data_IF_304376751284
#
_entry.id   IF_304376751284
#
_cell.length_a   1.000
_cell.length_b   1.000
_cell.length_c   1.000
_cell.angle_alpha   90.00
_cell.angle_beta   90.00
_cell.angle_gamma   90.00
#
_symmetry.space_group_name_H-M   'P 1'
#
loop_
_entity.id
_entity.type
_entity.pdbx_description
1 polymer ?
#
# COMPACT_ATOMS: atom_id res chain seq x y z
N UNK A 1 33.51 10.90 -60.60
CA UNK A 1 33.05 10.33 -60.36
C UNK A 1 31.80 11.00 -59.52
N UNK A 2 30.16 10.58 -60.16
CA UNK A 2 28.92 10.86 -59.95
C UNK A 2 28.27 10.97 -58.65
N UNK A 3 28.14 12.28 -57.71
CA UNK A 3 27.45 12.49 -57.07
C UNK A 3 25.44 11.62 -56.63
N UNK A 4 25.30 10.22 -55.98
CA UNK A 4 24.19 10.02 -55.65
C UNK A 4 23.62 10.13 -54.39
N UNK A 5 22.98 11.22 -53.87
CA UNK A 5 22.22 11.41 -52.49
C UNK A 5 21.03 10.98 -52.65
N UNK A 6 20.87 9.47 -52.13
CA UNK A 6 19.21 8.92 -51.96
C UNK A 6 18.68 9.42 -50.53
N UNK A 7 17.88 10.33 -50.87
CA UNK A 7 16.80 11.23 -50.02
C UNK A 7 15.96 10.19 -49.61
N UNK A 8 16.32 9.45 -48.69
CA UNK A 8 14.64 8.33 -47.95
C UNK A 8 13.84 9.27 -47.10
N UNK A 9 12.71 9.93 -47.98
CA UNK A 9 11.83 10.33 -46.98
C UNK A 9 10.72 9.09 -46.87
N UNK A 10 11.08 8.02 -45.51
CA UNK A 10 10.11 7.52 -45.03
C UNK A 10 8.98 8.02 -44.40
N UNK A 11 7.86 8.05 -45.17
CA UNK A 11 7.20 8.96 -44.56
C UNK A 11 6.57 8.35 -42.96
N UNK A 12 6.14 9.80 -42.09
CA UNK A 12 5.97 9.35 -41.03
C UNK A 12 4.76 8.70 -41.01
N UNK A 13 4.12 7.76 -40.95
CA UNK A 13 2.61 7.06 -40.82
C UNK A 13 2.42 7.55 -39.53
N UNK A 14 1.48 8.69 -39.09
CA UNK A 14 1.19 9.10 -37.57
C UNK A 14 0.59 7.64 -37.24
N UNK A 15 0.75 6.54 -36.77
CA UNK A 15 -0.28 5.16 -36.09
C UNK A 15 -0.81 6.24 -35.00
N UNK A 16 -2.38 6.18 -35.45
CA UNK A 16 -2.88 7.05 -34.36
C UNK A 16 -2.43 6.05 -32.81
N UNK A 17 -2.02 6.33 -32.05
CA UNK A 17 -1.98 6.28 -30.82
C UNK A 17 -2.93 5.91 -30.12
N UNK A 18 -3.50 4.56 -30.35
CA UNK A 18 -4.61 4.25 -29.68
C UNK A 18 -4.67 4.24 -28.02
N UNK A 19 -4.87 4.90 -27.25
CA UNK A 19 -4.98 5.68 -25.65
C UNK A 19 -5.69 4.55 -25.35
N UNK A 20 -4.75 3.67 -25.02
CA UNK A 20 -4.87 2.68 -23.72
C UNK A 20 -5.68 2.56 -22.80
N UNK A 21 -6.61 1.83 -23.16
CA UNK A 21 -7.81 1.60 -22.11
C UNK A 21 -7.36 1.68 -20.91
N UNK A 22 -7.50 1.97 -19.34
CA UNK A 22 -7.71 2.56 -18.30
C UNK A 22 -7.39 0.77 -17.95
N UNK A 23 -8.09 -0.33 -18.21
CA UNK A 23 -7.97 -1.32 -18.03
C UNK A 23 -6.50 -1.98 -18.03
N UNK A 24 -6.02 -1.59 -19.42
CA UNK A 24 -4.54 -2.19 -19.85
C UNK A 24 -3.90 -1.77 -19.24
N UNK A 25 -3.90 -0.22 -18.80
CA UNK A 25 -2.92 0.35 -18.14
C UNK A 25 -2.89 0.00 -16.76
N UNK A 26 -3.73 -0.58 -15.98
CA UNK A 26 -3.41 -1.35 -14.73
C UNK A 26 -3.14 -2.44 -14.98
N UNK A 27 -3.45 -3.39 -15.71
CA UNK A 27 -3.15 -4.61 -15.98
C UNK A 27 -1.46 -4.51 -16.35
N UNK A 28 -0.98 -3.51 -17.22
CA UNK A 28 0.18 -3.65 -17.37
C UNK A 28 1.07 -3.02 -15.86
N UNK A 29 0.54 -2.10 -15.05
CA UNK A 29 1.14 -1.73 -14.02
C UNK A 29 1.28 -3.20 -12.96
N UNK A 30 0.23 -3.74 -12.93
CA UNK A 30 0.08 -5.11 -12.14
C UNK A 30 1.31 -6.25 -12.21
N UNK A 31 1.21 -6.56 -14.12
CA UNK A 31 2.29 -6.84 -14.79
C UNK A 31 3.70 -6.52 -14.35
N UNK A 32 3.99 -5.53 -14.21
CA UNK A 32 5.15 -5.04 -13.99
C UNK A 32 5.68 -4.91 -12.50
N UNK A 33 4.52 -4.56 -11.55
CA UNK A 33 4.58 -4.90 -10.15
C UNK A 33 4.75 -6.11 -9.57
N UNK A 34 4.06 -7.46 -9.86
CA UNK A 34 4.68 -8.52 -9.33
C UNK A 34 6.19 -9.27 -9.90
N UNK A 35 6.61 -8.21 -11.05
CA UNK A 35 7.42 -9.18 -12.00
C UNK A 35 9.03 -8.51 -11.67
N UNK A 36 8.57 -7.41 -10.59
CA UNK A 36 10.38 -6.41 -10.33
C UNK A 36 10.34 -5.56 -8.88
N UNK A 37 8.69 -5.47 -8.26
CA UNK A 37 8.98 -4.52 -7.39
C UNK A 37 8.47 -5.58 -5.69
N UNK A 38 8.99 -4.73 -4.92
CA UNK A 38 9.21 -5.52 -3.27
C UNK A 38 7.81 -5.31 -3.00
N UNK A 39 7.28 -6.08 -2.53
CA UNK A 39 6.09 -6.36 -1.74
C UNK A 39 6.20 -6.00 -0.27
N UNK A 40 5.25 -5.37 0.32
CA UNK A 40 5.10 -5.40 1.88
C UNK A 40 3.75 -5.41 2.44
N UNK A 41 3.43 -5.81 3.30
CA UNK A 41 2.04 -5.98 3.93
C UNK A 41 1.94 -5.98 5.71
N UNK A 42 0.94 -4.95 5.62
CA UNK A 42 0.89 -4.31 6.78
C UNK A 42 -0.85 -4.35 7.51
N UNK A 43 -0.90 -4.59 8.35
CA UNK A 43 -2.20 -5.01 9.26
C UNK A 43 -2.69 -3.30 9.23
N UNK A 44 -4.32 -2.72 9.26
CA UNK A 44 -4.63 -1.83 9.20
C UNK A 44 -6.24 -1.74 9.25
N UNK A 45 -6.77 -0.94 10.08
CA UNK A 45 -8.27 -1.24 10.52
C UNK A 45 -8.64 -2.57 10.24
N UNK A 46 -7.94 -3.71 10.62
CA UNK A 46 -8.71 -5.09 11.01
C UNK A 46 -8.52 -5.55 9.56
N UNK A 47 -7.83 -5.04 8.67
CA UNK A 47 -7.69 -5.70 7.21
C UNK A 47 -5.92 -5.77 7.23
N UNK A 48 -5.55 -6.94 6.37
CA UNK A 48 -3.94 -6.79 5.74
C UNK A 48 -4.34 -6.51 4.37
N UNK A 49 -3.62 -5.05 4.25
CA UNK A 49 -3.27 -4.25 3.06
C UNK A 49 -1.70 -4.57 2.85
N UNK A 50 -1.94 -5.13 1.15
CA UNK A 50 -0.32 -5.51 0.37
C UNK A 50 -0.22 -4.29 -0.52
N UNK A 51 0.75 -3.65 -0.75
CA UNK A 51 1.68 -2.97 -1.66
C UNK A 51 2.56 -3.48 -1.96
N UNK A 52 2.85 -3.19 -3.30
CA UNK A 52 4.04 -3.01 -4.44
C UNK A 52 4.70 -2.06 -4.42
N UNK A 53 5.96 -1.92 -4.18
CA UNK A 53 6.56 -0.45 -3.56
C UNK A 53 8.14 -0.33 -4.65
N UNK A 54 8.38 1.17 -5.26
CA UNK A 54 9.51 1.30 -5.74
C UNK A 54 9.74 2.55 -5.43
N UNK A 55 10.27 2.76 -4.38
CA UNK A 55 10.33 3.91 -3.40
C UNK A 55 9.46 4.60 -2.74
N UNK A 56 8.57 4.76 -3.30
CA UNK A 56 7.01 4.70 -2.84
C UNK A 56 6.34 3.70 -3.32
N UNK A 57 4.91 3.10 -3.08
CA UNK A 57 3.79 2.55 -3.09
C UNK A 57 3.73 2.92 -4.77
N UNK A 58 3.60 1.66 -5.40
CA UNK A 58 3.19 1.90 -7.01
C UNK A 58 1.25 1.40 -7.06
N UNK A 59 1.42 0.45 -6.27
CA UNK A 59 0.17 -0.35 -6.18
C UNK A 59 -0.09 -0.60 -4.33
N UNK A 60 -1.06 -0.27 -4.36
CA UNK A 60 -1.86 -0.90 -2.90
C UNK A 60 -3.46 -1.48 -3.55
N UNK A 61 -3.25 -3.11 -2.50
CA UNK A 61 -4.71 -3.72 -2.52
C UNK A 61 -5.11 -3.65 -1.02
N UNK A 62 -6.06 -3.68 -1.25
CA UNK A 62 -6.82 -3.53 -0.18
C UNK A 62 -8.31 -4.43 -0.07
N UNK A 63 -7.73 -5.65 0.89
CA UNK A 63 -9.08 -6.43 0.88
C UNK A 63 -10.55 -5.80 1.38
N UNK A 64 -11.68 -6.38 0.65
CA UNK A 64 -13.11 -5.72 0.84
C UNK A 64 -13.39 -7.35 1.91
N UNK A 65 -13.87 -7.18 3.10
CA UNK A 65 -14.15 -8.08 3.95
C UNK A 65 -15.85 -8.13 3.84
N UNK A 66 -16.55 -8.97 4.09
CA UNK A 66 -17.88 -9.02 4.54
C UNK A 66 -18.29 -8.87 5.89
N UNK A 67 -19.51 -9.10 6.42
CA UNK A 67 -19.60 -9.00 7.99
C UNK A 67 -19.37 -10.00 8.79
N UNK A 68 -18.81 -11.64 8.23
CA UNK A 68 -18.45 -12.71 8.72
C UNK A 68 -16.88 -12.32 9.06
N UNK A 69 -16.39 -11.30 7.84
CA UNK A 69 -14.94 -10.98 7.98
C UNK A 69 -13.94 -11.64 6.74
N UNK A 70 -14.91 -12.88 5.92
CA UNK A 70 -14.49 -13.33 4.67
C UNK A 70 -14.63 -12.05 3.54
N UNK A 71 -13.29 -12.36 2.53
CA UNK A 71 -13.25 -11.77 1.77
C UNK A 71 -13.75 -11.68 0.53
N UNK A 72 -14.56 -10.39 0.53
CA UNK A 72 -15.55 -10.30 -1.10
C UNK A 72 -15.09 -9.55 -1.89
N UNK A 73 -14.26 -8.73 -2.35
CA UNK A 73 -13.58 -8.44 -3.25
C UNK A 73 -12.19 -7.48 -2.71
N UNK A 74 -11.53 -6.79 -3.46
CA UNK A 74 -10.35 -6.10 -3.68
C UNK A 74 -10.13 -4.65 -4.06
N UNK A 75 -10.14 -3.94 -3.11
CA UNK A 75 -9.79 -2.22 -4.20
C UNK A 75 -8.37 -2.06 -4.47
N UNK A 76 -8.19 -1.15 -6.01
CA UNK A 76 -6.73 -1.62 -5.85
C UNK A 76 -6.37 0.07 -5.94
N UNK A 77 -5.58 0.52 -5.96
CA UNK A 77 -4.56 1.67 -5.78
C UNK A 77 -3.79 2.44 -6.48
N UNK A 78 -3.38 3.07 -7.83
CA UNK A 78 -2.40 2.51 -8.74
C UNK A 78 -1.99 4.29 -8.68
N UNK A 79 -0.68 4.21 -8.37
CA UNK A 79 0.07 5.36 -8.25
C UNK A 79 1.17 5.62 -9.93
N UNK A 80 1.51 6.80 -10.03
CA UNK A 80 2.83 6.66 -10.61
C UNK A 80 3.58 8.25 -10.20
N UNK A 81 4.39 8.16 -9.64
CA UNK A 81 5.31 9.22 -9.17
C UNK A 81 4.63 9.39 -7.84
N UNK A 82 4.15 8.74 -7.42
CA UNK A 82 3.85 8.86 -5.78
C UNK A 82 2.44 9.96 -6.23
N UNK A 83 1.56 10.03 -7.04
CA UNK A 83 0.49 10.46 -7.25
C UNK A 83 -0.63 9.08 -7.95
N UNK A 84 -1.73 9.69 -7.24
CA UNK A 84 -3.02 8.69 -7.30
C UNK A 84 -3.27 8.83 -8.87
N UNK A 85 -3.06 8.01 -9.54
CA UNK A 85 -3.21 7.59 -11.18
C UNK A 85 -4.16 7.06 -11.29
N UNK A 86 -5.06 6.16 -10.71
CA UNK A 86 -6.55 5.47 -11.04
C UNK A 86 -7.06 4.37 -9.38
N UNK A 87 -8.01 4.20 -9.51
CA UNK A 87 -8.58 3.01 -8.86
C UNK A 87 -9.77 2.53 -9.04
N UNK A 88 -9.25 0.67 -9.06
CA UNK A 88 -9.85 -0.62 -9.37
C UNK A 88 -10.69 -0.90 -8.13
N UNK A 89 -11.91 -0.63 -8.26
CA UNK A 89 -12.68 -1.29 -6.96
C UNK A 89 -13.46 -2.22 -7.71
N UNK A 90 -14.12 -3.28 -7.37
CA UNK A 90 -14.91 -4.39 -7.79
C UNK A 90 -16.00 -4.13 -9.07
N UNK A 91 -17.20 -3.24 -8.42
CA UNK A 91 -18.21 -2.75 -9.73
C UNK A 91 -17.48 -1.05 -10.41
N UNK A 92 -16.12 -0.81 -9.79
CA UNK A 92 -15.99 0.56 -10.92
C UNK A 92 -14.59 0.88 -10.74
N UNK A 93 -14.13 1.55 -11.95
CA UNK A 93 -12.95 2.23 -12.25
C UNK A 93 -12.64 3.83 -12.50
N UNK A 94 -11.88 4.77 -11.63
CA UNK A 94 -11.68 5.89 -11.39
C UNK A 94 -10.29 6.14 -12.17
N UNK A 95 -10.36 6.87 -13.45
CA UNK A 95 -8.99 7.93 -13.54
C UNK A 95 -8.43 9.33 -13.16
N UNK A 96 -7.33 9.45 -12.80
CA UNK A 96 -6.84 10.55 -12.38
C UNK A 96 -5.97 11.37 -13.28
N UNK A 97 -6.02 12.54 -13.68
CA UNK A 97 -4.77 13.33 -14.12
C UNK A 97 -3.91 13.67 -13.15
N UNK A 98 -2.27 13.89 -13.89
CA UNK A 98 -1.16 14.74 -13.06
C UNK A 98 -1.63 15.75 -12.23
N UNK A 99 -3.06 16.22 -12.11
CA UNK A 99 -3.01 17.47 -11.00
C UNK A 99 -3.94 16.83 -9.95
N UNK A 100 -4.63 15.66 -10.23
CA UNK A 100 -4.97 14.75 -9.05
C UNK A 100 -6.77 15.05 -9.06
N UNK A 101 -7.15 15.36 -10.56
CA UNK A 101 -8.32 15.14 -11.07
C UNK A 101 -8.60 14.28 -11.24
N UNK A 102 -9.84 13.65 -11.05
CA UNK A 102 -11.01 12.53 -11.29
C UNK A 102 -11.42 13.14 -12.78
N UNK A 103 -11.15 12.25 -13.37
CA UNK A 103 -11.52 12.78 -15.32
C UNK A 103 -12.13 11.62 -15.76
N UNK A 104 -12.52 10.48 -15.36
CA UNK A 104 -13.51 9.29 -15.54
C UNK A 104 -13.95 8.40 -14.50
N UNK A 105 -14.91 8.00 -14.14
CA UNK A 105 -15.70 7.09 -13.48
C UNK A 105 -16.16 6.18 -14.76
N UNK A 106 -15.61 5.32 -14.60
CA UNK A 106 -16.13 3.83 -15.56
C UNK A 106 -16.79 2.89 -14.54
N UNK A 107 -17.82 1.89 -15.13
CA UNK A 107 -18.57 0.67 -14.44
C UNK A 107 -17.51 -0.58 -14.48
N UNK A 108 -17.86 -1.25 -13.67
CA UNK A 108 -17.17 -2.82 -14.44
C UNK A 108 -16.95 -3.01 -15.44
N UNK A 109 -17.69 -2.99 -16.55
CA UNK A 109 -16.97 -2.98 -17.66
C UNK A 109 -16.55 -1.98 -18.64
N UNK A 110 -15.88 -0.97 -18.05
CA UNK A 110 -14.88 -0.05 -18.60
C UNK A 110 -15.61 1.04 -19.25
N UNK A 111 -17.11 1.44 -19.04
CA UNK A 111 -17.88 2.04 -19.65
C UNK A 111 -18.16 3.10 -19.16
N UNK A 112 -18.43 4.48 -19.50
CA UNK A 112 -18.57 5.64 -18.31
C UNK A 112 -19.91 5.05 -17.75
N UNK A 113 -19.74 5.27 -16.17
CA UNK A 113 -21.18 4.98 -15.22
C UNK A 113 -22.06 5.83 -15.51
N UNK A 114 -22.92 5.68 -15.81
CA UNK A 114 -24.69 6.21 -16.08
C UNK A 114 -25.26 7.33 -14.56
N UNK A 115 -25.16 8.03 -15.24
CA UNK A 115 -26.25 9.36 -14.09
C UNK A 115 -25.35 9.31 -13.14
N UNK A 116 -24.18 9.54 -13.79
CA UNK A 116 -22.71 10.45 -12.63
C UNK A 116 -23.18 12.12 -13.00
N UNK A 117 -23.46 12.59 -11.52
CA UNK A 117 -22.99 14.13 -11.72
C UNK A 117 -22.24 14.52 -11.72
N UNK A 118 -21.79 15.80 -11.44
CA UNK A 118 -20.72 16.97 -11.74
C UNK A 118 -19.97 17.05 -9.88
N UNK A 119 -21.23 16.48 -9.15
CA UNK A 119 -21.24 16.82 -7.81
C UNK A 119 -21.13 15.10 -7.50
N UNK A 120 -21.42 14.44 -7.47
CA UNK A 120 -21.09 13.16 -7.41
C UNK A 120 -19.45 12.59 -7.82
N UNK A 121 -19.13 13.56 -8.76
CA UNK A 121 -17.80 13.24 -9.29
C UNK A 121 -17.02 13.78 -8.34
N UNK A 122 -16.87 15.28 -8.07
CA UNK A 122 -15.90 15.83 -7.11
C UNK A 122 -16.24 15.29 -5.62
N UNK A 123 -17.24 14.82 -5.37
CA UNK A 123 -17.62 13.47 -3.68
C UNK A 123 -16.73 12.45 -3.61
N UNK A 124 -16.52 11.97 -4.86
CA UNK A 124 -15.52 10.83 -5.35
C UNK A 124 -14.29 11.01 -5.31
N UNK A 125 -13.81 11.93 -5.66
CA UNK A 125 -13.03 12.53 -5.77
C UNK A 125 -12.11 12.39 -4.45
N UNK A 126 -12.58 13.63 -3.52
CA UNK A 126 -12.45 13.75 -2.41
C UNK A 126 -12.38 12.84 -1.90
N UNK A 127 -13.29 12.04 -1.30
CA UNK A 127 -12.91 10.38 -0.86
C UNK A 127 -11.56 9.29 -1.05
N UNK A 128 -11.73 9.47 -2.50
CA UNK A 128 -10.23 8.47 -3.07
C UNK A 128 -9.28 9.07 -2.77
N UNK A 129 -8.86 10.26 -3.03
CA UNK A 129 -7.76 10.83 -3.00
C UNK A 129 -6.96 11.30 -1.49
N UNK A 130 -8.11 11.24 -0.38
CA UNK A 130 -8.21 11.29 1.01
C UNK A 130 -7.58 10.23 0.92
N UNK A 131 -8.52 8.86 1.01
CA UNK A 131 -8.47 7.23 1.16
C UNK A 131 -6.87 6.82 0.33
N UNK A 132 -6.93 7.22 -0.75
CA UNK A 132 -5.21 6.73 -0.91
C UNK A 132 -4.09 7.69 -0.22
N UNK A 133 -4.26 8.86 0.13
CA UNK A 133 -2.96 9.42 1.06
C UNK A 133 -2.99 8.85 2.17
N UNK A 134 -4.09 8.23 3.00
CA UNK A 134 -4.37 7.59 4.14
C UNK A 134 -3.53 6.01 3.90
N UNK A 135 -3.55 5.33 2.79
CA UNK A 135 -3.27 4.04 2.50
C UNK A 135 -1.84 4.10 2.65
N UNK A 136 -0.97 5.05 1.56
CA UNK A 136 0.32 5.43 1.24
C UNK A 136 0.89 5.76 2.41
N UNK A 137 0.64 6.69 3.19
CA UNK A 137 1.05 6.69 4.83
C UNK A 137 1.73 5.34 5.38
N UNK A 138 0.59 4.19 5.04
CA UNK A 138 0.83 3.06 5.99
C UNK A 138 2.37 2.61 5.49
N UNK A 139 2.66 3.03 4.68
CA UNK A 139 4.03 2.47 4.15
C UNK A 139 5.24 3.36 3.94
N UNK A 140 5.03 4.96 4.48
CA UNK A 140 6.62 5.33 4.87
C UNK A 140 7.06 4.72 5.98
N UNK A 141 8.57 4.53 5.96
CA UNK A 141 9.19 4.32 6.91
C UNK A 141 9.11 4.78 7.97
N UNK A 142 9.04 4.29 9.00
CA UNK A 142 8.66 4.67 10.52
C UNK A 142 10.08 5.17 11.19
N UNK A 143 10.16 6.09 11.84
CA UNK A 143 11.12 6.77 12.70
C UNK A 143 12.43 6.03 12.74
N UNK A 144 12.15 4.51 13.53
CA UNK A 144 13.24 3.57 13.23
C UNK A 144 14.17 3.10 11.99
N UNK A 145 12.78 2.96 10.97
CA UNK A 145 13.30 2.28 9.47
C UNK A 145 14.28 3.47 8.91
N UNK A 146 13.73 4.59 9.25
CA UNK A 146 14.66 6.08 8.96
C UNK A 146 15.63 5.61 9.09
N UNK A 147 15.91 6.27 10.36
CA UNK A 147 17.35 6.12 11.23
C UNK A 147 18.33 4.70 11.09
N UNK A 148 17.76 3.75 10.67
CA UNK A 148 18.12 2.47 10.99
C UNK A 148 19.08 2.37 9.01
N UNK A 149 18.50 2.89 8.62
CA UNK A 149 18.79 2.87 6.95
C UNK A 149 19.95 4.15 6.42
N UNK A 150 20.03 5.25 7.77
CA UNK A 150 20.83 6.36 7.96
C UNK A 150 22.16 5.60 8.79
N UNK A 151 22.47 4.36 9.10
CA UNK A 151 23.29 3.75 10.01
C UNK A 151 23.01 4.32 11.45
N UNK A 152 22.16 4.96 11.94
CA UNK A 152 21.98 5.25 13.34
C UNK A 152 21.17 4.45 14.20
N UNK A 153 21.44 3.20 13.80
CA UNK A 153 20.89 2.69 14.37
C UNK A 153 22.15 1.80 15.98
N UNK A 154 21.45 1.66 17.04
CA UNK A 154 22.45 1.56 18.55
C UNK A 154 22.20 -0.28 18.13
N UNK A 155 20.66 -0.85 18.40
CA UNK A 155 20.39 -2.05 18.16
C UNK A 155 21.19 -3.13 16.85
N UNK A 156 21.32 -4.37 16.92
CA UNK A 156 21.86 -4.62 15.92
C UNK A 156 21.20 -6.42 15.92
N UNK A 157 20.97 -7.37 14.70
CA UNK A 157 20.44 -8.47 14.89
C UNK A 157 18.99 -8.75 15.53
N UNK A 158 18.82 -9.57 15.97
CA UNK A 158 17.62 -9.90 16.44
C UNK A 158 16.88 -8.63 17.50
N UNK A 159 17.98 -7.69 18.44
CA UNK A 159 16.96 -6.59 19.43
C UNK A 159 17.01 -5.55 17.76
N UNK A 160 18.01 -5.50 16.71
CA UNK A 160 17.29 -4.44 15.68
C UNK A 160 15.87 -4.26 14.83
N UNK A 161 15.61 -6.19 14.63
CA UNK A 161 14.61 -6.57 14.15
C UNK A 161 13.67 -6.22 15.11
N UNK A 162 13.51 -6.75 16.69
CA UNK A 162 12.46 -6.41 17.57
C UNK A 162 11.84 -4.70 17.44
N UNK A 163 12.93 -3.47 17.41
CA UNK A 163 12.87 -2.05 17.59
C UNK A 163 12.33 -1.57 16.15
N UNK A 164 12.85 -2.02 15.11
CA UNK A 164 11.77 -2.12 13.76
C UNK A 164 10.33 -2.35 14.33
N UNK A 165 10.48 -3.43 14.53
CA UNK A 165 8.80 -4.17 14.70
C UNK A 165 8.16 -3.09 15.74
N UNK A 166 8.45 -2.78 16.59
CA UNK A 166 7.46 -2.47 17.52
C UNK A 166 7.70 -0.72 17.28
N UNK A 167 8.67 -0.53 16.21
CA UNK A 167 8.18 1.48 16.40
C UNK A 167 7.81 1.25 15.19
N UNK A 168 7.38 0.48 14.09
CA UNK A 168 6.72 0.12 13.19
C UNK A 168 5.43 -0.28 13.51
N UNK A 169 4.97 -0.99 14.47
CA UNK A 169 3.69 -1.27 15.47
C UNK A 169 3.03 0.20 15.54
N UNK A 170 3.61 0.48 16.64
CA UNK A 170 3.32 1.88 17.53
C UNK A 170 2.59 2.77 16.21
N UNK A 171 3.41 2.82 15.14
CA UNK A 171 3.26 4.18 14.21
C UNK A 171 1.78 3.54 13.50
N UNK A 172 1.60 2.50 13.02
CA UNK A 172 0.32 2.32 12.41
C UNK A 172 -0.91 1.90 13.36
N UNK A 173 -0.43 1.48 14.53
CA UNK A 173 -1.86 1.41 15.57
C UNK A 173 -1.82 2.49 16.58
N UNK A 174 -1.45 3.56 16.25
CA UNK A 174 -1.85 4.94 16.87
C UNK A 174 -1.15 4.68 18.61
N UNK A 175 0.00 3.44 18.71
CA UNK A 175 0.13 3.38 19.98
C UNK A 175 1.95 4.25 20.65
N UNK A 176 2.05 3.82 21.55
CA UNK A 176 3.00 5.05 22.46
C UNK A 176 4.35 3.85 23.15
N UNK A 177 4.31 2.79 23.47
CA UNK A 177 4.78 1.77 24.19
C UNK A 177 4.32 0.01 23.79
N UNK A 178 5.37 -0.63 22.93
CA UNK A 178 4.84 -2.16 23.25
C UNK A 178 6.04 -2.80 24.52
N UNK A 179 5.37 -4.17 25.18
CA UNK A 179 5.80 -4.79 26.00
C UNK A 179 5.67 -5.89 25.42
N UNK A 180 6.49 -6.95 25.97
CA UNK A 180 6.14 -8.43 25.67
C UNK A 180 7.24 -9.00 26.68
N UNK A 181 6.38 -10.04 27.38
CA UNK A 181 6.71 -11.21 27.89
C UNK A 181 7.74 -12.36 27.08
N UNK A 182 9.15 -12.60 27.23
CA UNK A 182 10.24 -12.94 26.81
C UNK A 182 10.02 -14.57 26.06
N UNK A 183 9.27 -15.13 27.30
CA UNK A 183 8.49 -16.53 26.65
C UNK A 183 7.69 -16.21 25.79
N UNK A 184 6.64 -15.47 25.58
CA UNK A 184 5.86 -15.82 24.52
C UNK A 184 6.15 -14.93 23.06
N UNK A 185 7.14 -14.40 22.92
CA UNK A 185 7.68 -13.57 21.91
C UNK A 185 9.00 -14.16 21.26
N UNK A 186 8.90 -14.91 20.11
CA UNK A 186 10.13 -15.35 19.34
C UNK A 186 10.83 -13.81 18.66
N UNK A 187 11.75 -13.83 18.53
CA UNK A 187 12.48 -12.66 17.75
C UNK A 187 13.46 -13.86 17.19
N UNK A 188 13.91 -13.00 16.05
CA UNK A 188 15.32 -13.25 15.07
C UNK A 188 15.86 -12.53 14.18
N UNK A 189 17.00 -12.18 13.98
CA UNK A 189 16.97 -11.17 12.58
C UNK A 189 16.01 -10.81 11.52
N UNK A 190 15.36 -12.01 11.67
CA UNK A 190 14.75 -11.69 9.81
C UNK A 190 13.10 -11.30 10.55
N UNK A 191 12.61 -10.91 12.01
CA UNK A 191 11.58 -10.63 12.94
C UNK A 191 11.39 -11.02 13.93
N UNK A 192 10.28 -10.86 14.23
CA UNK A 192 9.29 -11.54 15.48
C UNK A 192 7.85 -11.84 15.37
N UNK A 193 7.88 -12.64 16.55
CA UNK A 193 6.26 -13.83 16.15
C UNK A 193 6.14 -14.27 17.29
N UNK A 194 4.33 -12.96 17.91
CA UNK A 194 3.72 -14.13 19.23
C UNK A 194 3.33 -12.60 19.82
N UNK A 195 3.26 -12.75 21.14
CA UNK A 195 2.22 -11.94 22.20
C UNK A 195 3.32 -10.67 22.36
N UNK A 196 2.45 -9.02 22.18
CA UNK A 196 2.67 -8.34 22.60
C UNK A 196 1.58 -7.30 23.52
N UNK A 197 1.88 -6.73 24.09
CA UNK A 197 1.05 -5.85 24.54
C UNK A 197 1.25 -4.52 24.32
N UNK A 198 0.74 -3.54 23.86
CA UNK A 198 0.50 -2.08 23.14
C UNK A 198 0.05 -1.38 23.77
N UNK A 199 0.17 -0.32 24.25
CA UNK A 199 -0.45 1.05 24.97
C UNK A 199 -0.87 1.67 23.92
N UNK A 200 -1.95 2.14 23.80
CA UNK A 200 -2.82 2.99 23.25
C UNK A 200 -3.58 4.35 24.34
N UNK A 201 -4.55 5.18 23.57
CA UNK A 201 -5.66 6.20 24.29
C UNK A 201 -6.14 5.07 25.78
N UNK A 202 -6.65 4.78 24.80
CA UNK A 202 -7.73 3.79 25.60
C UNK A 202 -7.45 2.35 26.42
N UNK A 203 -6.24 2.70 26.86
CA UNK A 203 -5.43 1.94 27.47
C UNK A 203 -4.37 0.59 27.02
N UNK A 204 -4.13 -0.68 27.29
CA UNK A 204 -3.27 -2.24 26.79
C UNK A 204 -4.23 -2.84 26.20
N UNK A 205 -3.49 -2.86 25.13
CA UNK A 205 -4.25 -4.15 24.26
C UNK A 205 -3.16 -5.49 23.75
N UNK A 206 -3.88 -6.11 24.01
CA UNK A 206 -2.75 -7.54 24.00
C UNK A 206 -3.19 -7.83 22.68
N UNK A 207 -2.05 -8.19 21.80
CA UNK A 207 -1.96 -8.67 20.45
C UNK A 207 -0.97 -9.70 20.41
N UNK A 208 -1.78 -10.38 19.13
CA UNK A 208 -0.62 -11.66 18.68
C UNK A 208 -0.12 -10.73 17.14
N UNK A 209 1.01 -10.87 16.89
CA UNK A 209 1.29 -10.38 16.27
C UNK A 209 2.42 -11.53 15.38
N UNK A 210 2.89 -10.68 13.84
CA UNK A 210 4.03 -11.66 12.77
C UNK A 210 4.52 -10.53 12.43
N UNK A 211 5.40 -10.01 12.16
CA UNK A 211 6.45 -9.31 11.97
C UNK A 211 7.83 -9.83 11.52
N UNK A 212 7.99 -9.13 10.14
CA UNK A 212 9.02 -9.96 9.01
C UNK A 212 9.95 -8.38 8.60
N UNK A 213 11.36 -8.85 8.83
CA UNK A 213 12.30 -7.47 8.29
C UNK A 213 13.51 -7.78 7.22
N UNK A 214 13.75 -7.39 6.33
CA UNK A 214 14.63 -7.41 5.21
C UNK A 214 15.45 -6.54 5.61
N UNK A 215 16.63 -6.27 5.99
CA UNK A 215 17.52 -5.25 6.00
C UNK A 215 17.23 -4.11 7.29
N UNK A 216 16.70 -2.63 6.80
CA UNK A 216 16.50 -2.19 8.14
C UNK A 216 15.17 -1.78 7.91
N UNK A 217 14.70 -2.93 6.89
CA UNK A 217 12.87 -2.16 6.77
C UNK A 217 12.15 -3.50 7.31
N UNK A 218 10.61 -2.82 7.58
CA UNK A 218 9.71 -4.02 7.77
C UNK A 218 9.31 -4.42 6.95
N UNK A 219 9.04 -5.66 6.10
CA UNK A 219 8.04 -5.76 5.21
C UNK A 219 6.86 -6.54 5.19
N UNK A 220 6.78 -7.11 6.63
CA UNK A 220 5.54 -7.35 6.86
C UNK A 220 5.05 -7.30 8.41
N UNK A 221 3.89 -6.50 8.77
CA UNK A 221 4.07 -6.41 10.27
C UNK A 221 1.92 -6.73 10.03
N UNK A 222 1.61 -7.80 10.61
CA UNK A 222 0.31 -8.43 10.80
C UNK A 222 0.21 -8.10 11.89
N UNK A 223 -0.93 -7.97 13.07
CA UNK A 223 -1.60 -8.18 14.06
C UNK A 223 -3.34 -8.27 14.47
N UNK A 224 -3.61 -8.91 15.22
CA UNK A 224 -4.85 -9.19 15.52
C UNK A 224 -4.98 -9.57 17.15
N UNK A 225 -5.92 -8.39 17.78
CA UNK A 225 -6.43 -8.80 19.53
C UNK A 225 -6.49 -10.21 19.84
N UNK A 226 -5.97 -10.02 21.13
CA UNK A 226 -5.91 -11.41 21.59
C UNK A 226 -7.26 -12.19 22.42
N UNK A 227 -7.86 -13.37 22.40
CA UNK A 227 -9.15 -13.13 23.21
C UNK A 227 -9.15 -13.31 24.34
N UNK A 228 -9.89 -12.05 24.77
CA UNK A 228 -10.13 -11.50 26.36
C UNK A 228 -9.08 -10.49 26.72
N UNK A 229 -9.34 -9.76 25.33
CA UNK A 229 -7.98 -8.66 25.83
C UNK A 229 -9.52 -7.11 25.63
N UNK A 230 -10.68 -7.52 25.43
CA UNK A 230 -11.71 -6.54 26.09
C UNK A 230 -11.44 -7.10 28.01
N UNK A 231 -10.76 -6.60 28.45
CA UNK A 231 -10.93 -6.25 30.31
C UNK A 231 -11.38 -5.30 30.17
N UNK A 232 -12.89 -5.17 30.80
CA UNK A 232 -13.41 -3.73 31.08
C UNK A 232 -12.80 -3.08 32.05
N UNK A 233 -13.20 -1.73 32.41
CA UNK A 233 -12.65 -0.87 33.14
C UNK A 233 -12.62 -0.77 34.55
#
# INVERSE_FOLDING_TARGET
>A
MRNTLIALTLGLCSLPSLATTLAEQFALMEKGAQSALDTRQFSHDGVDIKAWIDGAPVIIAVPILNEQGKQEGESRYYFKGGKLFGVKEPAAQFAFDDQGKLTRWLDDKGQPAEFVSKMSMQQREAWLTRRAAELSALFVPSQAEQKASEGGAKPKGADLARWLCNDKLMALAKGDKVIAEQAKLKTSEQGMKGEVSLRQEKGWQDLCLTCEVRGTQVTRLTWQPLPGANKPQ
#
